data_IF_273365309512
#
_entry.id   IF_273365309512
#
_cell.length_a   1.000
_cell.length_b   1.000
_cell.length_c   1.000
_cell.angle_alpha   90.00
_cell.angle_beta   90.00
_cell.angle_gamma   90.00
#
_symmetry.space_group_name_H-M   'P 1'
#
loop_
_entity.id
_entity.type
_entity.pdbx_description
1 polymer ?
#
# COMPACT_ATOMS: atom_id res chain seq x y z
N UNK A 1 -7.19 -81.41 36.31
CA UNK A 1 -6.02 -80.80 35.87
C UNK A 1 -6.62 -80.14 34.84
N UNK A 2 -7.17 -79.16 34.87
CA UNK A 2 -8.36 -78.37 33.62
C UNK A 2 -7.24 -76.87 33.25
N UNK A 3 -6.51 -77.58 31.63
CA UNK A 3 -5.67 -76.73 30.89
C UNK A 3 -6.63 -75.74 30.02
N UNK A 4 -6.77 -74.62 30.43
CA UNK A 4 -8.06 -73.58 29.81
C UNK A 4 -6.95 -73.13 28.64
N UNK A 5 -7.41 -73.35 27.49
CA UNK A 5 -6.36 -73.18 26.60
C UNK A 5 -6.16 -71.33 26.00
N UNK A 6 -5.06 -71.02 25.87
CA UNK A 6 -5.15 -69.81 25.82
C UNK A 6 -5.45 -68.96 24.64
N UNK A 7 -5.57 -69.71 23.82
CA UNK A 7 -6.35 -69.14 22.35
C UNK A 7 -7.95 -68.54 22.81
N UNK A 8 -8.50 -69.45 23.26
CA UNK A 8 -9.85 -69.09 24.23
C UNK A 8 -9.95 -67.56 24.72
N UNK A 9 -8.86 -67.04 25.41
CA UNK A 9 -8.63 -65.88 26.77
C UNK A 9 -8.43 -64.92 25.36
N UNK A 10 -7.42 -65.19 24.15
CA UNK A 10 -7.12 -64.14 22.94
C UNK A 10 -8.32 -64.00 22.37
N UNK A 11 -8.75 -64.59 22.34
CA UNK A 11 -10.41 -64.22 21.07
C UNK A 11 -11.44 -63.86 22.53
N UNK A 12 -11.66 -63.80 23.35
CA UNK A 12 -12.67 -63.07 24.04
C UNK A 12 -12.67 -61.72 24.74
N UNK A 13 -11.10 -61.28 24.50
CA UNK A 13 -10.34 -60.26 24.32
C UNK A 13 -10.62 -59.16 23.60
N UNK A 14 -10.49 -59.74 21.89
CA UNK A 14 -10.31 -59.23 20.34
C UNK A 14 -11.81 -59.15 20.35
N UNK A 15 -12.65 -59.64 20.94
CA UNK A 15 -14.10 -60.03 20.74
C UNK A 15 -14.84 -58.77 21.75
N UNK A 16 -14.37 -57.56 22.83
CA UNK A 16 -14.72 -57.06 23.37
C UNK A 16 -15.35 -57.14 24.46
N UNK A 17 -15.32 -58.34 25.09
CA UNK A 17 -15.99 -59.32 26.30
C UNK A 17 -15.38 -59.13 27.30
N UNK A 18 -13.93 -58.50 27.22
CA UNK A 18 -13.57 -58.22 28.91
C UNK A 18 -13.01 -56.81 28.86
N UNK A 19 -14.23 -55.79 29.54
CA UNK A 19 -13.51 -54.82 29.85
C UNK A 19 -12.68 -54.98 31.35
N UNK A 20 -11.19 -54.51 30.53
CA UNK A 20 -10.22 -54.48 31.63
C UNK A 20 -9.79 -52.99 31.76
N UNK A 21 -9.89 -52.35 33.10
CA UNK A 21 -9.63 -50.72 33.48
C UNK A 21 -7.91 -50.47 32.77
N UNK A 22 -7.17 -51.69 32.48
CA UNK A 22 -6.00 -50.91 31.55
C UNK A 22 -6.10 -50.30 29.74
N UNK A 23 -7.20 -51.48 29.40
CA UNK A 23 -7.55 -51.18 28.22
C UNK A 23 -8.39 -49.68 27.94
N UNK A 24 -9.15 -49.17 28.69
CA UNK A 24 -9.14 -47.86 29.04
C UNK A 24 -8.57 -47.06 29.30
N UNK A 25 -7.23 -47.06 30.10
CA UNK A 25 -6.26 -46.25 30.11
C UNK A 25 -4.95 -46.32 28.82
N UNK A 26 -5.39 -47.44 27.97
CA UNK A 26 -4.59 -47.22 26.68
C UNK A 26 -5.65 -46.30 25.58
N UNK A 27 -6.95 -46.36 25.41
CA UNK A 27 -7.53 -46.02 24.81
C UNK A 27 -7.71 -44.26 25.30
N UNK A 28 -7.59 -44.22 26.31
CA UNK A 28 -7.63 -42.72 26.47
C UNK A 28 -6.11 -42.19 26.65
N UNK A 29 -5.16 -42.51 26.62
CA UNK A 29 -3.59 -42.30 26.41
C UNK A 29 -3.84 -42.00 24.74
N UNK A 30 -4.43 -43.10 23.80
CA UNK A 30 -4.33 -42.73 22.40
C UNK A 30 -5.10 -42.04 21.85
N UNK A 31 -6.49 -41.12 23.07
CA UNK A 31 -7.11 -39.91 22.83
C UNK A 31 -6.68 -38.41 23.07
N UNK A 32 -5.59 -38.92 24.01
CA UNK A 32 -5.03 -37.48 24.49
C UNK A 32 -3.47 -37.34 23.42
N UNK A 33 -2.78 -38.28 22.57
CA UNK A 33 -1.90 -38.24 21.68
C UNK A 33 -2.47 -37.86 20.22
N UNK A 34 -4.11 -37.30 19.99
CA UNK A 34 -4.32 -37.24 19.27
C UNK A 34 -5.08 -36.28 19.15
N UNK A 35 -4.36 -34.97 18.86
CA UNK A 35 -4.99 -33.79 18.35
C UNK A 35 -3.69 -32.93 17.95
N UNK A 36 -2.67 -33.40 17.03
CA UNK A 36 -1.73 -33.14 16.47
C UNK A 36 -2.39 -31.87 15.45
N UNK A 37 -3.68 -32.50 14.82
CA UNK A 37 -4.16 -31.60 14.03
C UNK A 37 -4.65 -30.07 14.68
N UNK A 38 -5.28 -29.83 15.96
CA UNK A 38 -5.08 -28.33 16.66
C UNK A 38 -4.08 -27.64 16.89
N UNK A 39 -2.79 -28.08 16.83
CA UNK A 39 -1.67 -27.24 17.05
C UNK A 39 -1.19 -26.74 15.70
N UNK A 40 -1.06 -27.74 14.69
CA UNK A 40 -0.73 -27.10 13.21
C UNK A 40 -1.77 -26.36 12.34
N UNK A 41 -3.32 -26.62 13.21
CA UNK A 41 -4.36 -25.30 12.42
C UNK A 41 -4.31 -24.46 13.32
N UNK A 42 -3.19 -24.68 14.79
CA UNK A 42 -3.31 -23.22 15.02
C UNK A 42 -2.15 -22.25 14.91
N UNK A 43 -1.57 -23.03 14.48
CA UNK A 43 0.00 -22.28 13.53
C UNK A 43 -0.42 -21.72 12.35
N UNK A 44 -1.27 -22.87 11.65
CA UNK A 44 -1.60 -21.97 10.05
C UNK A 44 -2.71 -21.52 10.36
N UNK A 45 -3.50 -21.08 11.31
CA UNK A 45 -4.05 -19.76 11.47
C UNK A 45 -3.26 -18.52 11.76
N UNK A 46 -2.44 -18.81 13.02
CA UNK A 46 -1.82 -17.88 12.79
C UNK A 46 -0.82 -16.77 12.34
N UNK A 47 -0.01 -18.34 11.16
CA UNK A 47 0.54 -17.56 9.72
C UNK A 47 0.03 -16.85 8.62
N UNK A 48 -1.71 -17.50 8.50
CA UNK A 48 -2.31 -16.98 8.00
C UNK A 48 -2.43 -15.41 7.70
N UNK A 49 -2.80 -15.25 9.37
CA UNK A 49 -3.27 -13.72 9.87
C UNK A 49 -1.99 -12.52 10.12
N UNK A 50 -0.85 -13.38 10.54
CA UNK A 50 0.06 -13.01 9.84
C UNK A 50 0.72 -12.50 8.80
N UNK A 51 0.44 -13.21 7.81
CA UNK A 51 0.17 -12.85 6.26
C UNK A 51 -0.77 -11.69 5.27
N UNK A 52 -2.11 -11.68 6.16
CA UNK A 52 -2.74 -10.36 6.01
C UNK A 52 -2.67 -9.42 7.22
N UNK A 53 -2.12 -9.38 7.97
CA UNK A 53 -1.48 -8.28 8.66
C UNK A 53 -0.19 -7.59 7.95
N UNK A 54 0.42 -8.35 7.20
CA UNK A 54 1.82 -7.90 6.20
C UNK A 54 1.25 -7.56 5.08
N UNK A 55 0.39 -7.71 4.39
CA UNK A 55 -0.92 -7.33 3.37
C UNK A 55 -1.03 -5.98 3.45
N UNK A 56 -1.88 -6.29 4.29
CA UNK A 56 -2.34 -5.00 4.48
C UNK A 56 -1.70 -3.84 5.29
N UNK A 57 -0.37 -3.94 5.32
CA UNK A 57 0.91 -2.98 6.01
C UNK A 57 1.14 -2.61 4.46
N UNK A 58 1.35 -3.43 3.46
CA UNK A 58 2.07 -3.11 2.39
C UNK A 58 0.94 -2.77 1.85
N UNK A 59 -0.50 -2.59 1.66
CA UNK A 59 -1.11 -1.99 0.99
C UNK A 59 -1.42 -0.49 1.19
N UNK A 60 -1.58 -0.72 3.03
CA UNK A 60 -1.47 1.23 3.24
C UNK A 60 0.16 2.11 2.87
N UNK A 61 1.34 1.20 2.53
CA UNK A 61 2.26 1.50 2.09
C UNK A 61 2.24 2.09 0.67
N UNK A 62 1.28 1.48 0.03
CA UNK A 62 0.58 1.82 -1.33
C UNK A 62 0.10 2.67 -1.70
N UNK A 63 -0.86 2.84 -0.81
CA UNK A 63 -1.75 4.01 -0.71
C UNK A 63 -1.14 5.11 -0.63
N UNK A 64 0.04 5.35 0.94
CA UNK A 64 0.63 6.86 0.74
C UNK A 64 1.45 6.75 -0.59
N UNK A 65 2.53 5.95 -0.86
CA UNK A 65 2.84 6.67 -1.71
C UNK A 65 2.52 6.71 -3.27
N UNK A 66 0.83 6.35 -3.46
CA UNK A 66 -0.06 7.09 -4.76
C UNK A 66 -0.55 8.33 -4.41
N UNK A 67 -1.07 8.51 -2.96
CA UNK A 67 -1.16 9.93 -2.52
C UNK A 67 0.06 10.71 -3.19
N UNK A 68 1.01 10.64 -2.27
CA UNK A 68 2.52 11.33 -2.83
C UNK A 68 2.71 11.89 -3.86
N UNK A 69 2.62 10.93 -4.97
CA UNK A 69 2.85 10.51 -6.36
C UNK A 69 2.19 11.82 -6.67
N UNK A 70 0.46 11.57 -6.76
CA UNK A 70 -0.28 12.40 -6.64
C UNK A 70 -0.18 14.14 -6.50
N UNK A 71 0.14 14.67 -5.59
CA UNK A 71 0.36 15.67 -4.69
C UNK A 71 1.71 16.10 -5.44
N UNK A 72 2.59 15.41 -5.93
CA UNK A 72 4.06 15.52 -6.70
C UNK A 72 3.90 15.67 -8.21
N UNK A 73 3.08 15.35 -8.98
CA UNK A 73 2.32 15.40 -10.10
C UNK A 73 1.55 16.77 -10.04
N UNK A 74 0.89 17.20 -9.19
CA UNK A 74 0.08 18.64 -9.34
C UNK A 74 1.03 19.65 -8.66
N UNK A 75 2.20 19.43 -8.48
CA UNK A 75 3.10 20.22 -7.87
C UNK A 75 3.90 20.63 -9.23
N UNK A 76 4.31 19.21 -10.05
CA UNK A 76 5.08 19.02 -11.22
C UNK A 76 4.38 20.21 -12.14
N UNK A 77 3.04 19.82 -12.49
CA UNK A 77 2.15 20.83 -13.06
C UNK A 77 2.09 22.45 -13.10
N UNK A 78 2.08 22.47 -11.77
CA UNK A 78 2.34 23.96 -11.42
C UNK A 78 3.37 24.90 -11.73
N UNK A 79 4.42 24.13 -11.41
CA UNK A 79 6.06 24.66 -11.76
C UNK A 79 6.37 24.47 -13.60
N UNK A 80 5.67 23.92 -14.12
CA UNK A 80 5.53 23.73 -15.61
C UNK A 80 4.72 24.83 -15.83
N UNK A 81 3.97 25.22 -15.22
CA UNK A 81 2.46 26.08 -15.66
C UNK A 81 3.29 27.19 -15.01
N UNK A 82 3.82 28.02 -14.31
CA UNK A 82 4.90 29.17 -13.78
C UNK A 82 6.23 29.36 -14.61
N UNK A 83 6.92 28.43 -15.37
CA UNK A 83 7.58 28.15 -15.84
C UNK A 83 7.36 29.08 -17.45
N UNK A 84 6.70 27.86 -17.84
CA UNK A 84 5.44 28.64 -19.36
C UNK A 84 4.98 29.95 -19.52
N UNK A 85 4.71 30.54 -17.96
CA UNK A 85 3.97 32.13 -18.29
C UNK A 85 6.06 32.92 -17.97
N UNK A 86 6.70 32.63 -17.50
CA UNK A 86 7.95 33.40 -17.62
C UNK A 86 8.23 33.15 -18.98
N UNK A 87 8.43 31.90 -20.00
CA UNK A 87 8.72 31.77 -21.13
C UNK A 87 7.60 32.86 -22.06
N UNK A 88 6.63 32.87 -22.03
CA UNK A 88 5.65 34.08 -22.60
C UNK A 88 5.79 35.24 -22.19
N UNK A 89 6.28 35.74 -21.04
CA UNK A 89 6.67 37.55 -20.98
C UNK A 89 7.65 37.58 -21.60
N UNK A 90 8.79 36.67 -21.79
CA UNK A 90 9.81 36.99 -22.62
C UNK A 90 9.55 36.94 -24.20
N UNK A 91 9.07 36.05 -24.60
CA UNK A 91 8.89 36.08 -25.84
C UNK A 91 7.39 37.54 -26.47
N UNK A 92 6.81 37.39 -25.60
CA UNK A 92 5.94 38.93 -25.90
C UNK A 92 7.04 39.74 -25.49
N UNK A 93 7.50 40.13 -25.04
CA UNK A 93 8.97 41.23 -25.04
C UNK A 93 9.48 41.45 -26.08
N UNK A 94 10.14 40.26 -26.51
CA UNK A 94 11.05 39.92 -27.88
C UNK A 94 10.39 40.23 -29.08
N UNK A 95 9.13 40.07 -29.27
CA UNK A 95 8.21 40.51 -30.32
C UNK A 95 7.88 41.62 -30.19
N UNK A 96 7.58 42.77 -29.24
CA UNK A 96 7.61 43.83 -28.61
C UNK A 96 8.84 44.99 -29.75
N UNK A 97 10.11 44.41 -29.11
CA UNK A 97 11.31 44.95 -29.26
C UNK A 97 11.43 44.87 -30.67
N UNK A 98 11.19 43.46 -31.45
CA UNK A 98 11.11 43.70 -32.94
C UNK A 98 10.60 44.73 -33.35
N UNK A 99 9.17 44.69 -33.14
CA UNK A 99 8.06 45.46 -33.78
C UNK A 99 8.85 46.94 -33.74
N UNK A 100 9.13 47.52 -32.50
CA UNK A 100 9.84 48.62 -32.89
C UNK A 100 11.26 48.82 -33.65
N UNK A 101 12.27 48.26 -34.11
CA UNK A 101 13.04 47.33 -34.69
C UNK A 101 12.49 47.90 -36.22
N UNK A 102 11.54 47.31 -36.22
CA UNK A 102 11.00 47.17 -38.15
C UNK A 102 9.78 48.89 -38.11
N UNK A 103 9.84 48.96 -37.13
CA UNK A 103 9.16 50.22 -36.95
C UNK A 103 7.53 49.90 -37.40
N UNK A 104 7.11 48.59 -37.13
CA UNK A 104 5.86 48.18 -37.29
C UNK A 104 5.06 48.42 -36.00
N UNK A 105 4.50 49.98 -36.01
CA UNK A 105 3.50 50.48 -34.73
C UNK A 105 2.77 50.19 -34.42
N UNK A 106 1.78 49.22 -35.66
CA UNK A 106 0.55 48.27 -35.70
C UNK A 106 0.73 47.01 -34.68
N UNK A 107 1.95 46.14 -34.99
CA UNK A 107 2.05 45.30 -33.78
C UNK A 107 2.87 45.98 -32.49
N UNK A 108 3.49 46.94 -32.44
CA UNK A 108 3.84 47.22 -30.91
C UNK A 108 3.06 47.96 -30.53
N UNK A 109 2.03 48.91 -30.94
CA UNK A 109 0.94 49.41 -30.14
C UNK A 109 -0.13 48.16 -29.75
N UNK A 110 -0.20 46.44 -29.76
CA UNK A 110 -0.66 45.36 -29.27
C UNK A 110 -0.21 45.20 -28.10
N UNK A 111 1.23 45.66 -28.09
CA UNK A 111 1.69 45.02 -26.60
C UNK A 111 0.75 45.57 -25.18
N UNK A 112 0.82 44.93 -24.33
CA UNK A 112 -0.61 44.92 -23.06
C UNK A 112 0.66 44.67 -21.99
N UNK A 113 0.84 46.02 -21.98
CA UNK A 113 2.50 46.35 -21.23
C UNK A 113 1.94 46.06 -19.40
N UNK A 114 0.45 46.45 -19.24
CA UNK A 114 -0.09 46.20 -17.63
C UNK A 114 -0.30 44.70 -17.57
N UNK A 115 -0.73 44.06 -18.77
CA UNK A 115 -0.65 42.27 -18.47
C UNK A 115 0.29 41.76 -18.08
N UNK A 116 1.48 42.43 -18.88
CA UNK A 116 3.09 41.93 -18.44
C UNK A 116 3.17 42.36 -16.92
N UNK A 117 3.07 43.34 -16.43
CA UNK A 117 3.63 44.06 -15.06
C UNK A 117 2.90 43.48 -14.01
N UNK A 118 1.78 42.78 -14.51
CA UNK A 118 0.45 42.08 -13.54
C UNK A 118 1.21 40.42 -13.32
N UNK A 119 1.48 40.10 -14.60
CA UNK A 119 1.88 38.91 -15.17
C UNK A 119 3.54 38.64 -14.21
N UNK A 120 4.09 39.46 -13.92
CA UNK A 120 5.70 39.74 -12.83
C UNK A 120 5.12 39.67 -11.64
N UNK A 121 4.47 40.67 -11.39
CA UNK A 121 3.74 40.40 -9.63
C UNK A 121 3.49 39.58 -9.16
N UNK A 122 2.62 39.36 -9.97
CA UNK A 122 2.32 37.88 -9.44
C UNK A 122 2.86 36.30 -9.62
N UNK A 123 4.29 36.37 -10.27
CA UNK A 123 5.30 35.41 -10.29
C UNK A 123 6.15 36.00 -8.87
N UNK A 124 6.43 36.65 -8.92
CA UNK A 124 7.11 37.52 -7.78
C UNK A 124 6.41 37.22 -6.10
N UNK A 125 5.60 37.69 -6.32
CA UNK A 125 4.72 37.84 -4.57
C UNK A 125 4.06 36.36 -4.64
N UNK A 126 4.15 34.74 -5.29
CA UNK A 126 3.91 33.67 -5.51
C UNK A 126 4.95 32.82 -5.19
N UNK A 127 6.35 33.43 -4.46
CA UNK A 127 7.50 32.55 -4.36
C UNK A 127 7.74 32.50 -2.75
N UNK A 128 6.71 32.85 -2.06
CA UNK A 128 6.83 33.07 -0.80
C UNK A 128 6.22 31.78 0.07
N UNK A 129 5.39 31.02 -0.51
CA UNK A 129 4.45 30.00 -0.20
C UNK A 129 4.74 28.66 0.78
N UNK A 130 5.51 28.07 0.41
CA UNK A 130 5.45 26.62 0.08
C UNK A 130 6.64 26.06 1.69
N UNK A 131 6.30 26.70 2.67
CA UNK A 131 7.00 26.52 4.10
C UNK A 131 6.19 26.48 5.42
N UNK A 132 4.74 26.10 5.36
CA UNK A 132 4.39 25.69 6.30
C UNK A 132 3.42 24.83 6.36
N UNK A 133 3.78 23.34 6.80
CA UNK A 133 3.32 22.20 6.72
C UNK A 133 2.50 22.29 8.39
N UNK A 134 1.10 22.13 8.32
CA UNK A 134 0.23 21.94 9.73
C UNK A 134 0.84 20.14 10.06
#
# INVERSE_FOLDING_TARGET
MFRISTTLILNAFVRGHLTSPKADVWRRRTKADLDPGGEVIAMAEAALETERESLRARQLALEAKISERAVLLKRKGMMAAKEAAKQKVVADFMLFIEAIEKNDMETANKFDEKAMKNTIFTMMNDAGGFGKKK
#
